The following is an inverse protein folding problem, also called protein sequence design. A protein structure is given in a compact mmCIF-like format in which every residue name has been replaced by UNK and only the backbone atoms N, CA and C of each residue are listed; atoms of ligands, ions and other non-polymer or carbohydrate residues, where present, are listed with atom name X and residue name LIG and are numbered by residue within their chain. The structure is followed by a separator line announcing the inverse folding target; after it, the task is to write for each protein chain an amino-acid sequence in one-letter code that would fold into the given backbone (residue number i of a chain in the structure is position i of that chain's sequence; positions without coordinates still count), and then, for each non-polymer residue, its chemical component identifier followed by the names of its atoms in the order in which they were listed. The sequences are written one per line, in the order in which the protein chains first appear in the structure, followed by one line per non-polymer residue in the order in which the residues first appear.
data_IF_858453467705
#
_entry.id   IF_858453467705
#
_cell.length_a   1.000
_cell.length_b   1.000
_cell.length_c   1.000
_cell.angle_alpha   90.00
_cell.angle_beta   90.00
_cell.angle_gamma   90.00
#
_symmetry.space_group_name_H-M   'P 1'
#
loop_
_entity.id
_entity.type
_entity.pdbx_description
1 polymer ?
#
# COMPACT_ATOMS: atom_id res chain seq x y z
N UNK A 1 -11.94 16.10 17.41
CA UNK A 1 -11.80 14.90 17.39
C UNK A 1 -10.72 14.77 15.61
N UNK A 2 -9.32 14.83 16.49
CA UNK A 2 -8.79 14.61 15.05
C UNK A 2 -7.30 14.51 15.48
N UNK A 3 -7.28 13.68 16.79
CA UNK A 3 -5.85 13.34 16.88
C UNK A 3 -5.00 11.71 16.13
N UNK A 4 -6.35 11.14 16.34
CA UNK A 4 -6.46 9.26 15.79
C UNK A 4 -6.18 9.43 15.04
N UNK A 5 -6.78 10.20 13.75
CA UNK A 5 -7.12 10.23 12.21
C UNK A 5 -5.72 10.59 11.71
N UNK A 6 -5.31 11.79 12.33
CA UNK A 6 -4.17 12.08 11.85
C UNK A 6 -2.84 11.12 12.28
N UNK A 7 -2.61 10.77 13.21
CA UNK A 7 -1.89 9.24 13.40
C UNK A 7 -1.74 8.42 11.98
N UNK A 8 -3.13 7.78 12.26
CA UNK A 8 -3.58 7.14 11.24
C UNK A 8 -2.76 7.38 9.56
N UNK A 9 -3.34 8.02 9.48
CA UNK A 9 -2.78 9.05 8.44
C UNK A 9 -1.47 9.24 8.01
N UNK A 10 -0.75 9.66 9.13
CA UNK A 10 1.22 9.72 9.25
C UNK A 10 1.61 8.51 8.95
N UNK A 11 1.09 7.53 9.54
CA UNK A 11 1.23 6.18 9.50
C UNK A 11 1.21 5.33 7.85
N UNK A 12 0.21 5.47 7.50
CA UNK A 12 -0.19 5.12 6.06
C UNK A 12 1.08 5.65 5.32
N UNK A 13 1.02 7.18 5.13
CA UNK A 13 2.17 8.04 4.14
C UNK A 13 3.34 7.17 4.57
N UNK A 14 4.12 7.19 5.66
CA UNK A 14 5.13 6.43 6.01
C UNK A 14 5.36 4.83 5.66
N UNK A 15 4.59 4.23 5.71
CA UNK A 15 4.28 2.75 4.99
C UNK A 15 4.39 2.90 3.27
N UNK A 16 3.74 3.71 2.55
CA UNK A 16 3.88 4.06 1.51
C UNK A 16 5.15 4.47 0.72
N UNK A 17 5.84 5.42 1.45
CA UNK A 17 7.31 5.49 1.27
C UNK A 17 8.28 4.59 1.33
N UNK A 18 8.20 3.80 2.12
CA UNK A 18 9.05 2.74 2.41
C UNK A 18 8.57 1.79 1.40
N UNK A 19 7.61 1.51 1.29
CA UNK A 19 7.52 0.50 -0.04
C UNK A 19 7.88 1.20 -1.38
N UNK A 20 7.20 2.19 -1.89
CA UNK A 20 7.60 2.85 -3.02
C UNK A 20 9.56 2.74 -2.73
N UNK A 21 9.91 2.73 -1.56
CA UNK A 21 11.47 2.50 -2.14
C UNK A 21 11.91 1.12 -2.04
N UNK A 22 11.17 0.30 -1.46
CA UNK A 22 11.81 -1.29 -1.75
C UNK A 22 11.27 -1.62 -2.80
N UNK A 23 10.29 -0.78 -3.65
CA UNK A 23 9.77 -1.22 -5.33
C UNK A 23 10.83 -0.85 -6.33
N UNK A 24 10.96 0.52 -6.19
CA UNK A 24 12.36 1.21 -6.81
C UNK A 24 13.45 0.21 -6.75
N UNK A 25 13.88 -0.31 -5.45
CA UNK A 25 15.09 -0.54 -5.39
C UNK A 25 14.91 -2.31 -6.11
N UNK A 26 14.06 -2.80 -6.00
CA UNK A 26 13.52 -4.36 -6.39
C UNK A 26 13.18 -4.48 -8.31
N UNK A 27 12.76 -3.39 -8.23
CA UNK A 27 12.65 -3.03 -10.00
C UNK A 27 12.76 -1.84 -9.79
N UNK A 28 14.03 -1.50 -10.55
CA UNK A 28 14.71 -0.10 -10.56
C UNK A 28 14.46 0.17 -12.23
N UNK A 29 13.56 -0.94 -12.99
CA UNK A 29 12.58 -0.18 -14.15
C UNK A 29 11.18 0.58 -14.11
N UNK A 30 11.09 0.35 -13.11
CA UNK A 30 9.87 1.35 -12.48
C UNK A 30 10.13 2.57 -12.41
N UNK A 31 9.39 3.82 -12.89
CA UNK A 31 9.20 4.94 -12.84
C UNK A 31 9.13 5.78 -11.09
N UNK A 32 9.68 6.71 -11.06
CA UNK A 32 9.01 7.07 -9.29
C UNK A 32 7.91 7.52 -8.96
N UNK A 33 7.18 7.89 -10.48
CA UNK A 33 5.64 8.22 -10.03
C UNK A 33 4.88 6.59 -9.79
N UNK A 34 5.37 5.88 -10.89
CA UNK A 34 4.62 4.01 -10.68
C UNK A 34 5.25 3.54 -9.04
N UNK A 35 6.10 3.85 -8.49
CA UNK A 35 6.42 3.40 -7.37
C UNK A 35 5.78 4.23 -5.99
N UNK A 36 5.32 5.15 -6.49
CA UNK A 36 4.97 6.39 -5.71
C UNK A 36 3.39 5.80 -5.25
N UNK A 37 2.87 5.78 -7.03
CA UNK A 37 1.00 5.12 -7.02
C UNK A 37 1.14 4.22 -6.43
N UNK A 38 2.22 3.30 -6.37
CA UNK A 38 2.22 1.79 -6.01
C UNK A 38 2.36 1.52 -4.67
N UNK A 39 3.05 2.13 -3.79
CA UNK A 39 3.55 1.94 -2.33
C UNK A 39 1.97 3.08 -1.59
N UNK A 40 1.75 3.95 -2.55
CA UNK A 40 0.29 4.69 -1.78
C UNK A 40 -1.32 3.55 -1.76
N UNK A 41 -1.01 3.19 -2.84
CA UNK A 41 -2.00 1.72 -3.52
C UNK A 41 -2.24 0.82 -2.14
N UNK A 42 -1.25 -0.08 -1.82
CA UNK A 42 -0.32 -1.04 -1.22
C UNK A 42 -0.67 -0.43 0.52
N UNK A 43 -0.50 0.80 0.64
CA UNK A 43 -0.74 1.39 1.70
C UNK A 43 -2.06 1.56 2.43
N UNK A 44 -2.70 2.16 1.85
CA UNK A 44 -3.88 2.23 1.69
C UNK A 44 -4.84 0.97 1.88
N UNK A 45 -4.53 -0.25 1.11
CA UNK A 45 -4.86 -1.32 1.23
C UNK A 45 -4.29 -2.12 2.40
N UNK A 46 -3.53 -1.69 3.03
CA UNK A 46 -2.48 -2.37 4.39
C UNK A 46 -2.90 -4.10 4.64
N UNK A 47 -3.98 -3.63 5.38
CA UNK A 47 -4.85 -5.07 5.91
C UNK A 47 -5.25 -5.81 5.13
N UNK A 48 -5.33 -5.46 3.53
CA UNK A 48 -5.97 -6.99 2.92
C UNK A 48 -4.71 -7.17 2.36
N UNK A 49 -3.38 -6.62 1.90
CA UNK A 49 -2.54 -7.04 1.74
C UNK A 49 -0.98 -7.94 2.90
N UNK A 50 -1.86 -7.33 3.76
CA UNK A 50 -1.07 -8.19 5.47
C UNK A 50 -1.84 -9.67 6.13
N UNK A 51 -3.28 -9.28 5.64
CA UNK A 51 -4.02 -10.97 5.37
C UNK A 51 -3.18 -12.26 4.39
N UNK A 52 -3.30 -10.99 3.12
CA UNK A 52 -2.80 -11.68 1.77
C UNK A 52 -1.01 -12.52 2.14
N UNK A 53 0.03 -11.47 2.59
CA UNK A 53 1.34 -11.63 2.87
C UNK A 53 1.28 -12.95 3.95
N UNK A 54 0.09 -13.14 5.59
CA UNK A 54 0.05 -13.65 6.31
C UNK A 54 0.32 -15.19 6.08
N UNK A 55 -1.28 -15.44 5.31
CA UNK A 55 -0.96 -16.84 4.69
C UNK A 55 -2.69 -16.55 4.10
N UNK A 56 -3.08 -15.52 3.64
CA UNK A 56 -4.45 -15.76 2.78
C UNK A 56 -4.52 -15.04 1.14
N UNK A 57 -3.72 -15.75 0.90
CA UNK A 57 -3.70 -14.95 -0.68
C UNK A 57 -4.94 -14.45 -1.24
N UNK A 58 -5.93 -15.22 -1.34
CA UNK A 58 -7.24 -14.87 -1.39
C UNK A 58 -8.33 -13.85 -0.52
N UNK A 59 -7.14 -12.78 0.27
CA UNK A 59 -7.93 -11.76 0.35
C UNK A 59 -7.64 -10.71 -0.39
N UNK A 60 -6.57 -10.83 -1.33
CA UNK A 60 -6.55 -10.14 -2.58
C UNK A 60 -7.88 -10.08 -3.61
N UNK A 61 -8.18 -11.31 -3.81
CA UNK A 61 -9.64 -11.26 -4.38
C UNK A 61 -10.78 -10.03 -4.04
N UNK A 62 -10.40 -9.02 -2.37
CA UNK A 62 -11.42 -7.86 -2.37
C UNK A 62 -10.67 -7.05 -3.38
N UNK A 63 -9.11 -6.75 -3.37
CA UNK A 63 -8.85 -5.60 -4.34
C UNK A 63 -9.04 -5.82 -5.81
N UNK A 64 -9.15 -6.98 -6.55
CA UNK A 64 -9.64 -7.62 -8.00
C UNK A 64 -11.29 -7.19 -8.09
N UNK A 65 -11.71 -7.48 -7.48
CA UNK A 65 -13.26 -6.98 -7.35
C UNK A 65 -13.32 -5.93 -7.08
N UNK A 66 -12.87 -4.96 -6.14
CA UNK A 66 -12.85 -3.56 -6.01
C UNK A 66 -13.04 -2.88 -7.48
N UNK A 67 -14.04 -1.47 -8.17
CA UNK A 67 -14.32 -1.27 -8.85
C UNK A 67 -12.87 -0.22 -8.85
N UNK A 68 -11.81 -0.17 -9.95
CA UNK A 68 -11.03 0.80 -10.01
C UNK A 68 -11.55 2.47 -10.00
N UNK A 69 -11.39 2.91 -9.02
CA UNK A 69 -11.97 4.78 -8.67
C UNK A 69 -11.40 5.72 -9.37
#
# INVERSE_FOLDING_TARGET
MDKAEADRHDKMLELAELLAEVLQKAVPSLSEQQVEEAGIYMAKNRDVFAKAFKSQPDALSELLNAPAE
#
